data_IF_160815190115
#
_entry.id   IF_160815190115
#
_cell.length_a   1.000
_cell.length_b   1.000
_cell.length_c   1.000
_cell.angle_alpha   90.00
_cell.angle_beta   90.00
_cell.angle_gamma   90.00
#
_symmetry.space_group_name_H-M   'P 1'
#
loop_
_entity.id
_entity.type
_entity.pdbx_description
1 polymer ?
#
# COMPACT_ATOMS: atom_id res chain seq x y z
N UNK A 1 9.05 13.19 16.32
CA UNK A 1 7.53 12.08 15.45
C UNK A 1 7.27 13.33 13.98
N UNK A 2 7.42 12.39 12.98
CA UNK A 2 6.13 13.42 12.27
C UNK A 2 4.72 13.08 11.66
N UNK A 3 4.38 13.99 11.34
CA UNK A 3 3.07 13.30 10.80
C UNK A 3 2.47 14.00 9.50
N UNK A 4 2.08 12.99 8.96
CA UNK A 4 1.91 13.35 7.49
C UNK A 4 -0.26 12.78 6.98
N UNK A 5 -0.69 14.03 6.95
CA UNK A 5 -1.98 13.55 6.73
C UNK A 5 -1.78 13.42 4.82
N UNK A 6 -2.77 12.56 4.32
CA UNK A 6 -2.65 11.97 2.92
C UNK A 6 -3.86 11.28 2.59
N UNK A 7 -4.30 12.37 1.65
CA UNK A 7 -5.54 11.89 0.97
C UNK A 7 -5.38 11.54 -0.54
N UNK A 8 -5.69 10.03 -0.88
CA UNK A 8 -5.75 9.43 -2.13
C UNK A 8 -6.96 10.12 -2.35
N UNK A 9 -7.07 10.91 -3.82
CA UNK A 9 -7.99 11.32 -4.49
C UNK A 9 -8.00 11.45 -6.45
N UNK A 10 -9.05 10.62 -6.44
CA UNK A 10 -8.63 10.95 -8.16
C UNK A 10 -7.10 9.36 -8.15
N UNK A 11 -7.40 8.71 -7.41
CA UNK A 11 -6.14 7.74 -7.54
C UNK A 11 -4.52 8.00 -7.45
N UNK A 12 -4.48 9.48 -6.86
CA UNK A 12 -3.24 10.27 -6.82
C UNK A 12 -3.47 10.71 -5.16
N UNK A 13 -2.19 11.16 -5.01
CA UNK A 13 -1.83 11.68 -3.80
C UNK A 13 -1.35 13.04 -3.76
N UNK A 14 -1.71 14.44 -3.47
CA UNK A 14 -1.40 15.67 -3.78
C UNK A 14 -0.14 16.22 -2.64
N UNK A 15 0.56 16.24 -2.77
CA UNK A 15 1.92 16.43 -2.27
C UNK A 15 3.44 16.89 -2.78
N UNK A 16 4.30 17.84 -2.30
CA UNK A 16 5.19 18.46 -2.88
C UNK A 16 6.46 17.22 -3.33
N UNK A 17 6.27 17.16 -4.65
CA UNK A 17 7.22 16.13 -4.99
C UNK A 17 6.88 14.66 -5.32
N UNK A 18 5.57 14.28 -4.69
CA UNK A 18 5.23 12.79 -4.81
C UNK A 18 6.08 11.89 -3.67
N UNK A 19 6.99 12.78 -2.72
CA UNK A 19 7.75 12.17 -2.01
C UNK A 19 7.52 12.67 -0.53
N UNK A 20 7.99 12.03 0.62
CA UNK A 20 7.73 12.31 2.11
C UNK A 20 9.12 11.98 2.25
N UNK A 21 10.50 12.99 2.66
CA UNK A 21 11.68 13.04 3.35
C UNK A 21 11.15 13.08 5.15
N UNK A 22 11.79 11.74 5.15
CA UNK A 22 12.58 11.55 6.50
C UNK A 22 14.13 11.53 6.87
N UNK A 23 14.82 11.54 8.33
CA UNK A 23 15.54 10.89 8.89
C UNK A 23 15.48 9.42 9.65
N UNK A 24 16.67 8.64 9.11
CA UNK A 24 16.71 7.49 10.08
C UNK A 24 16.35 7.64 11.10
N UNK A 25 15.45 6.28 11.96
CA UNK A 25 15.21 6.35 13.40
C UNK A 25 13.93 7.81 13.61
N UNK A 26 13.93 8.23 13.09
CA UNK A 26 12.39 9.08 13.07
C UNK A 26 10.97 8.35 13.51
N UNK A 27 10.28 8.51 14.29
CA UNK A 27 8.89 8.06 14.41
C UNK A 27 8.11 8.42 13.16
N UNK A 28 7.44 7.80 12.34
CA UNK A 28 6.84 8.27 10.99
C UNK A 28 5.33 7.99 11.72
N UNK A 29 4.32 9.16 11.44
CA UNK A 29 2.67 8.63 11.20
C UNK A 29 2.78 9.29 9.91
N UNK A 30 1.42 8.16 9.06
CA UNK A 30 0.83 8.27 7.96
C UNK A 30 -0.40 8.22 8.37
N UNK A 31 -1.41 9.24 8.14
CA UNK A 31 -2.88 9.16 8.13
C UNK A 31 -3.32 9.36 6.77
N UNK A 32 -3.98 8.00 6.55
CA UNK A 32 -4.46 8.36 5.02
C UNK A 32 -5.95 7.74 5.02
N UNK A 33 -6.25 8.52 4.05
CA UNK A 33 -8.13 8.72 3.48
C UNK A 33 -7.68 8.21 1.81
N UNK A 34 -9.23 7.98 1.57
CA UNK A 34 -9.08 7.63 0.36
C UNK A 34 -10.79 8.08 -0.20
N UNK A 35 -10.82 8.61 -1.39
CA UNK A 35 -12.25 8.30 -1.93
C UNK A 35 -12.93 7.25 -2.44
N UNK A 36 -11.77 6.47 -2.77
CA UNK A 36 -12.08 4.76 -2.90
C UNK A 36 -11.41 3.60 -2.22
N UNK A 37 -12.17 2.45 -2.32
CA UNK A 37 -11.90 1.76 -1.63
C UNK A 37 -10.56 0.96 -2.15
N UNK A 38 -9.39 0.62 -1.14
CA UNK A 38 -7.93 0.62 -2.66
C UNK A 38 -7.25 0.20 -0.82
N UNK A 39 -6.38 -0.72 -1.10
CA UNK A 39 -5.23 -1.74 -0.40
C UNK A 39 -4.25 -0.45 -0.70
N UNK A 40 -2.81 -0.02 0.39
CA UNK A 40 -2.23 0.30 0.33
C UNK A 40 -1.21 -0.61 0.44
N UNK A 41 0.28 0.01 0.10
CA UNK A 41 1.16 -1.13 0.60
C UNK A 41 3.00 -0.25 0.31
N UNK A 42 3.16 -0.15 1.79
CA UNK A 42 5.10 0.56 1.55
C UNK A 42 6.12 -0.54 1.51
N UNK A 43 6.47 -0.50 0.55
CA UNK A 43 7.56 -1.40 0.29
C UNK A 43 8.55 -1.49 1.20
N UNK A 44 9.56 -1.94 1.59
CA UNK A 44 10.57 -1.98 2.15
C UNK A 44 10.38 -2.16 3.92
N UNK A 45 9.25 -2.05 3.90
CA UNK A 45 8.57 -1.87 5.39
C UNK A 45 7.77 -3.28 5.71
N UNK A 46 6.95 -3.75 4.80
CA UNK A 46 6.37 -4.73 4.61
C UNK A 46 4.91 -4.07 4.94
N UNK A 47 4.31 -3.05 5.29
CA UNK A 47 3.42 -2.58 5.54
C UNK A 47 1.94 -2.16 4.85
N UNK A 48 1.07 -3.34 4.70
CA UNK A 48 0.12 -2.98 3.80
C UNK A 48 -1.35 -2.66 4.62
N UNK A 49 -2.24 -1.99 4.14
CA UNK A 49 -3.51 -2.07 4.43
C UNK A 49 -4.92 -1.33 3.75
N UNK A 50 -6.05 -1.73 3.52
CA UNK A 50 -7.19 -1.88 3.15
C UNK A 50 -7.85 0.07 3.73
N UNK A 51 -7.75 0.51 2.93
CA UNK A 51 -8.55 1.66 3.68
C UNK A 51 -9.86 1.78 2.90
N UNK A 52 -11.21 1.99 3.58
CA UNK A 52 -12.24 2.30 3.17
C UNK A 52 -12.68 3.72 2.64
N UNK A 53 -13.83 3.73 1.96
CA UNK A 53 -13.96 5.44 1.87
C UNK A 53 -14.22 5.75 3.30
N UNK A 54 -13.97 7.26 3.22
CA UNK A 54 -14.16 8.10 4.42
C UNK A 54 -13.80 7.45 5.74
N UNK A 55 -12.83 6.50 5.80
CA UNK A 55 -12.13 5.56 7.03
C UNK A 55 -10.72 6.39 7.04
N UNK A 56 -10.49 6.57 8.47
CA UNK A 56 -8.74 7.10 8.18
C UNK A 56 -8.04 6.16 8.69
N UNK A 57 -6.88 5.68 8.16
CA UNK A 57 -6.07 4.17 8.57
C UNK A 57 -4.68 5.32 8.30
N UNK A 58 -4.35 4.71 9.45
CA UNK A 58 -3.05 5.01 10.50
C UNK A 58 -1.72 4.49 9.93
N UNK A 59 -0.74 4.38 9.43
CA UNK A 59 0.62 4.11 9.56
C UNK A 59 0.85 4.63 10.85
N UNK A 60 2.01 3.88 12.14
CA UNK A 60 3.08 4.70 13.04
C UNK A 60 4.59 3.73 12.63
N UNK A 61 5.04 4.05 12.47
CA UNK A 61 6.39 3.20 11.96
C UNK A 61 7.86 3.74 12.59
N UNK A 62 8.99 3.06 13.02
CA UNK A 62 10.12 4.38 12.80
C UNK A 62 11.14 3.93 11.56
N UNK A 63 11.36 4.98 10.64
CA UNK A 63 12.03 4.81 9.85
C UNK A 63 13.52 4.47 9.94
N UNK A 64 13.49 2.98 10.20
CA UNK A 64 14.87 2.42 10.18
C UNK A 64 15.15 1.98 9.37
N UNK A 65 15.09 1.98 7.79
CA UNK A 65 15.88 1.87 6.87
C UNK A 65 16.08 2.68 6.25
N UNK A 66 17.48 3.42 5.61
CA UNK A 66 17.85 4.14 4.58
C UNK A 66 17.46 3.77 3.34
N UNK A 67 17.16 4.74 2.22
CA UNK A 67 16.69 4.10 1.15
C UNK A 67 15.41 5.01 1.08
N UNK A 68 14.63 4.59 -0.49
CA UNK A 68 13.77 5.20 -1.07
C UNK A 68 12.75 3.94 -1.67
N UNK A 69 11.83 4.26 -1.16
CA UNK A 69 10.54 3.08 -0.85
C UNK A 69 9.38 3.42 -1.11
N UNK A 70 8.87 2.95 -2.88
CA UNK A 70 7.49 3.59 -2.93
C UNK A 70 6.56 2.89 -2.43
N UNK A 71 5.21 4.29 -2.33
CA UNK A 71 3.94 3.75 -1.66
C UNK A 71 2.97 3.15 -2.44
N UNK A 72 2.46 2.02 -2.90
CA UNK A 72 1.68 2.06 -4.13
C UNK A 72 0.30 1.83 -3.67
N UNK A 73 -0.68 1.57 -4.06
CA UNK A 73 -2.31 1.47 -3.83
C UNK A 73 -2.60 0.51 -5.29
N UNK A 74 -3.22 -0.52 -5.05
CA UNK A 74 -4.07 -1.53 -5.46
C UNK A 74 -5.39 -1.75 -4.95
N UNK A 75 -5.99 -2.70 -6.52
CA UNK A 75 -7.38 -2.84 -5.84
C UNK A 75 -8.36 -1.66 -6.08
N UNK A 76 -8.30 -0.85 -6.34
CA UNK A 76 -8.99 0.65 -6.40
C UNK A 76 -10.70 -0.30 -6.87
N UNK A 77 -11.84 0.11 -5.96
CA UNK A 77 -13.08 -0.14 -5.99
C UNK A 77 -13.19 -1.49 -5.96
N UNK A 78 -12.07 -2.49 -5.41
CA UNK A 78 -12.57 -3.71 -5.51
C UNK A 78 -12.05 -4.06 -4.01
N UNK A 79 -13.28 -4.73 -3.30
CA UNK A 79 -12.74 -5.30 -1.95
C UNK A 79 -12.56 -6.95 -1.64
N UNK A 80 -11.18 -6.49 -1.64
CA UNK A 80 -10.03 -7.65 -1.47
C UNK A 80 -10.76 -8.09 -0.08
N UNK A 81 -10.85 -9.50 -1.09
CA UNK A 81 -12.13 -10.03 0.69
C UNK A 81 -10.61 -10.87 0.82
N UNK A 82 -10.15 -10.80 2.43
CA UNK A 82 -8.93 -11.71 2.65
C UNK A 82 -8.01 -12.90 1.79
N UNK A 83 -7.41 -13.33 2.15
CA UNK A 83 -7.23 -14.58 0.84
C UNK A 83 -6.86 -15.08 1.97
N UNK A 84 -7.82 -15.71 3.17
CA UNK A 84 -7.77 -16.57 4.16
C UNK A 84 -8.19 -17.98 3.08
N UNK A 85 -6.89 -19.17 3.22
CA UNK A 85 -6.69 -19.94 2.68
C UNK A 85 -8.10 -21.05 1.98
N UNK A 86 -7.95 -21.23 0.89
CA UNK A 86 -8.71 -22.03 0.17
C UNK A 86 -7.77 -23.33 0.22
N UNK A 87 -8.10 -24.60 1.09
CA UNK A 87 -7.60 -26.05 1.43
C UNK A 87 -8.51 -26.52 0.44
N UNK A 88 -7.62 -27.21 -0.57
CA UNK A 88 -8.54 -28.02 -1.29
C UNK A 88 -7.33 -29.23 -1.22
N UNK A 89 -7.51 -29.94 -0.31
CA UNK A 89 -6.35 -31.20 -0.51
C UNK A 89 -7.77 -31.79 -1.49
N UNK A 90 -7.22 -32.46 -2.41
CA UNK A 90 -7.71 -33.78 -3.36
C UNK A 90 -6.76 -33.57 -4.81
N UNK A 91 -6.10 -34.55 -5.31
CA UNK A 91 -5.81 -35.56 -6.03
C UNK A 91 -6.32 -34.92 -7.44
N UNK A 92 -5.13 -34.91 -8.70
CA UNK A 92 -4.91 -35.22 -9.77
C UNK A 92 -5.65 -34.69 -10.94
N UNK A 93 -5.39 -34.02 -11.72
CA UNK A 93 -5.40 -34.00 -13.35
C UNK A 93 -4.74 -32.68 -14.15
N UNK A 94 -4.05 -33.55 -15.11
CA UNK A 94 -4.02 -31.91 -15.96
C UNK A 94 -4.62 -31.51 -16.55
N UNK A 95 -4.65 -30.04 -16.01
CA UNK A 95 -5.32 -29.34 -17.25
C UNK A 95 -4.44 -28.32 -17.37
N UNK A 96 -3.79 -27.47 -18.08
CA UNK A 96 -3.61 -26.33 -19.04
C UNK A 96 -3.76 -25.14 -17.57
N UNK A 97 -2.34 -24.24 -17.65
CA UNK A 97 -2.97 -23.53 -16.78
C UNK A 97 -3.93 -22.31 -17.52
N UNK A 98 -5.10 -21.90 -17.11
CA UNK A 98 -6.17 -20.92 -17.26
C UNK A 98 -5.38 -19.88 -17.18
N UNK A 99 -5.20 -18.31 -18.04
CA UNK A 99 -5.11 -17.57 -17.82
C UNK A 99 -5.83 -16.95 -17.05
N UNK A 100 -5.70 -17.26 -15.25
CA UNK A 100 -6.36 -16.14 -14.34
C UNK A 100 -6.43 -15.07 -14.84
N UNK A 101 -8.13 -14.35 -14.61
CA UNK A 101 -8.32 -13.14 -15.41
C UNK A 101 -6.75 -12.09 -14.56
N UNK A 102 -6.37 -11.62 -15.28
CA UNK A 102 -5.93 -10.41 -14.87
C UNK A 102 -6.84 -9.60 -14.61
N UNK A 103 -7.06 -9.70 -13.46
CA UNK A 103 -7.52 -8.40 -12.55
C UNK A 103 -6.22 -7.86 -13.02
N UNK A 104 -6.36 -6.65 -13.75
CA UNK A 104 -5.14 -5.63 -13.79
C UNK A 104 -5.58 -5.03 -12.04
N UNK A 105 -5.17 -5.39 -11.68
CA UNK A 105 -5.16 -4.98 -10.06
C UNK A 105 -3.97 -3.47 -10.16
N UNK A 106 -4.21 -2.32 -10.99
CA UNK A 106 -3.86 -1.55 -11.42
C UNK A 106 -2.26 -0.72 -10.36
N UNK A 107 -1.05 -1.45 -9.82
CA UNK A 107 -0.91 -1.11 -8.95
C UNK A 107 -0.21 0.53 -9.40
N UNK A 108 -0.44 1.18 -8.96
CA UNK A 108 -0.24 3.00 -8.65
C UNK A 108 0.39 3.20 -7.72
N UNK A 109 1.60 3.68 -8.41
CA UNK A 109 2.37 4.29 -7.13
C UNK A 109 2.03 6.00 -6.45
N UNK A 110 1.49 5.80 -5.19
CA UNK A 110 0.99 6.92 -4.73
C UNK A 110 2.29 8.29 -4.62
N UNK A 111 3.37 7.57 -3.63
CA UNK A 111 4.86 8.60 -3.74
C UNK A 111 5.35 7.44 -2.82
N UNK A 112 6.49 8.20 -3.01
CA UNK A 112 7.69 7.83 -2.02
C UNK A 112 8.46 8.26 -1.08
N UNK A 113 8.56 7.40 0.25
CA UNK A 113 8.84 7.32 1.20
C UNK A 113 10.71 7.52 1.13
N UNK A 114 11.53 8.63 1.13
CA UNK A 114 12.94 8.39 0.84
C UNK A 114 13.37 9.00 2.63
N UNK A 115 14.30 7.94 3.19
CA UNK A 115 14.44 8.03 4.41
C UNK A 115 16.21 7.97 4.24
N UNK A 116 16.47 9.49 4.59
CA UNK A 116 18.31 10.13 4.78
C UNK A 116 18.81 9.26 5.80
N UNK A 117 20.02 8.81 5.76
CA UNK A 117 21.11 8.55 6.79
C UNK A 117 20.83 9.36 7.81
N UNK A 118 21.60 9.31 8.89
CA UNK A 118 22.22 10.54 9.74
C UNK A 118 23.08 11.11 9.39
#
# INVERSE_FOLDING_TARGET
MQIFELSIEHRSVEIPNDTIRVREGQRVRLDWLSDETTSIHLHGYDIEASIQPGRRVRWDFEANLAGRFPVEAHGFGHSEKPTGEHDHSDHHHHSDPSPKPATESTQTTLLYLEVHPH
#
